data_IF_262183685248
#
_entry.id   IF_262183685248
#
_cell.length_a   1.000
_cell.length_b   1.000
_cell.length_c   1.000
_cell.angle_alpha   90.00
_cell.angle_beta   90.00
_cell.angle_gamma   90.00
#
_symmetry.space_group_name_H-M   'P 1'
#
loop_
_entity.id
_entity.type
_entity.pdbx_description
1 polymer ?
#
# COMPACT_ATOMS: atom_id res chain seq x y z
N UNK A 1 4.37 -18.58 8.42
CA UNK A 1 5.52 -18.10 7.40
C UNK A 1 6.42 -17.30 7.39
N UNK A 2 7.06 -16.20 6.76
CA UNK A 2 7.79 -15.18 6.54
C UNK A 2 6.82 -14.63 5.95
N UNK A 3 7.43 -12.82 6.05
CA UNK A 3 6.83 -11.59 4.80
C UNK A 3 5.64 -11.38 4.69
N UNK A 4 4.93 -11.32 5.95
CA UNK A 4 4.09 -10.48 6.22
C UNK A 4 2.75 -10.79 5.16
N UNK A 5 2.43 -9.35 4.47
CA UNK A 5 1.39 -9.19 3.27
C UNK A 5 2.81 -9.02 2.60
N UNK A 6 3.64 -8.79 2.26
CA UNK A 6 4.78 -8.54 1.38
C UNK A 6 4.87 -10.05 0.41
N UNK A 7 4.81 -11.31 1.16
CA UNK A 7 4.94 -12.28 1.31
C UNK A 7 4.61 -12.78 -0.35
N UNK A 8 4.93 -13.56 -1.00
CA UNK A 8 3.96 -14.18 -2.45
C UNK A 8 3.85 -15.65 -1.97
N UNK A 9 2.47 -16.00 -2.77
CA UNK A 9 2.56 -17.76 -3.01
C UNK A 9 3.05 -18.15 -4.10
N UNK A 10 3.54 -19.62 -4.21
CA UNK A 10 4.43 -20.14 -5.46
C UNK A 10 2.87 -20.64 -6.11
N UNK A 11 2.83 -20.19 -7.32
CA UNK A 11 1.30 -20.66 -8.26
C UNK A 11 2.33 -21.90 -9.58
N UNK A 12 2.36 -22.70 -9.54
CA UNK A 12 2.75 -23.53 -10.30
C UNK A 12 4.34 -22.87 -10.72
N UNK A 13 5.35 -22.33 -10.29
CA UNK A 13 6.24 -21.73 -10.38
C UNK A 13 5.96 -19.90 -10.77
N UNK A 14 4.74 -19.37 -10.40
CA UNK A 14 4.38 -18.09 -10.71
C UNK A 14 4.58 -17.87 -9.36
N UNK A 15 5.17 -16.58 -9.24
CA UNK A 15 4.97 -15.50 -7.92
C UNK A 15 3.39 -14.53 -7.75
N UNK A 16 2.72 -15.02 -6.88
CA UNK A 16 1.35 -14.56 -6.96
C UNK A 16 1.41 -13.73 -5.75
N UNK A 17 1.11 -12.75 -6.00
CA UNK A 17 1.27 -11.25 -5.05
C UNK A 17 -0.38 -11.41 -4.17
N UNK A 18 -0.21 -12.29 -3.03
CA UNK A 18 -1.70 -11.95 -2.27
C UNK A 18 -2.48 -10.77 -1.79
N UNK A 19 -1.60 -9.58 -1.60
CA UNK A 19 -1.73 -8.33 -1.46
C UNK A 19 -1.29 -6.58 -2.00
N UNK A 20 -1.88 -6.67 -3.35
CA UNK A 20 -0.87 -5.52 -4.03
C UNK A 20 0.47 -6.40 -4.94
N UNK A 21 0.72 -5.19 -5.35
CA UNK A 21 2.12 -5.38 -6.61
C UNK A 21 3.29 -5.03 -5.26
N UNK A 22 4.15 -5.91 -4.97
CA UNK A 22 5.34 -5.81 -4.43
C UNK A 22 6.06 -5.59 -5.17
N UNK A 23 7.04 -4.06 -5.07
CA UNK A 23 8.22 -3.87 -5.69
C UNK A 23 9.25 -3.04 -5.08
N UNK A 24 10.31 -2.99 -5.02
CA UNK A 24 11.42 -2.34 -4.35
C UNK A 24 12.12 -1.20 -5.20
N UNK A 25 11.50 0.15 -4.24
CA UNK A 25 11.77 1.37 -4.47
C UNK A 25 11.43 2.47 -3.13
N UNK A 26 12.84 3.13 -2.91
CA UNK A 26 12.69 4.09 -2.40
C UNK A 26 13.22 4.93 -2.42
N UNK A 27 12.60 6.61 -1.75
CA UNK A 27 13.32 7.80 -2.55
C UNK A 27 14.81 7.94 -1.45
N UNK A 28 14.41 6.87 -0.15
CA UNK A 28 15.81 6.83 0.93
C UNK A 28 16.86 6.79 0.27
N UNK A 29 18.14 6.85 -0.37
CA UNK A 29 19.19 6.26 -0.75
C UNK A 29 19.94 5.23 0.23
N UNK A 30 19.91 5.85 1.67
CA UNK A 30 20.55 4.95 2.88
C UNK A 30 19.32 3.73 3.22
N UNK A 31 18.49 3.63 2.50
CA UNK A 31 17.58 2.15 2.83
C UNK A 31 17.83 1.15 1.70
N UNK A 32 18.03 1.98 0.18
CA UNK A 32 18.46 1.24 -0.77
C UNK A 32 19.75 0.48 -0.72
N UNK A 33 21.17 1.30 -0.35
CA UNK A 33 22.26 1.10 -0.01
C UNK A 33 22.59 -0.35 1.01
N UNK A 34 21.50 -0.51 1.99
CA UNK A 34 20.95 -1.11 3.01
C UNK A 34 20.92 -2.30 2.47
N UNK A 35 20.11 -2.59 1.56
CA UNK A 35 19.00 -3.54 0.97
C UNK A 35 19.80 -4.26 -0.24
N UNK A 36 20.75 -3.67 -0.86
CA UNK A 36 21.96 -3.65 -1.57
C UNK A 36 23.28 -4.29 -1.21
N UNK A 37 23.51 -3.78 0.28
CA UNK A 37 24.52 -4.42 0.87
C UNK A 37 24.58 -5.72 1.74
N UNK A 38 23.32 -5.91 2.58
CA UNK A 38 23.02 -6.61 3.52
C UNK A 38 21.97 -7.28 3.66
N UNK A 39 21.22 -7.27 2.05
CA UNK A 39 19.88 -8.04 2.64
C UNK A 39 20.41 -9.04 1.27
N UNK A 40 20.02 -8.08 -0.22
CA UNK A 40 19.76 -8.82 -1.30
C UNK A 40 21.05 -8.19 -2.30
N UNK A 41 21.99 -8.50 -2.47
CA UNK A 41 22.82 -7.70 -3.83
C UNK A 41 22.40 -7.11 -4.61
N UNK A 42 22.79 -5.93 -5.42
CA UNK A 42 22.26 -5.25 -6.34
C UNK A 42 22.19 -5.79 -8.06
N UNK A 43 23.27 -7.00 -7.47
CA UNK A 43 22.99 -7.51 -9.37
C UNK A 43 22.46 -8.51 -9.27
N UNK A 44 21.66 -9.02 -8.15
CA UNK A 44 20.22 -9.87 -7.91
C UNK A 44 18.77 -9.59 -8.26
N UNK A 45 18.84 -8.22 -8.65
CA UNK A 45 17.94 -7.11 -8.96
C UNK A 45 17.89 -6.96 -10.02
N UNK A 46 16.75 -6.42 -10.71
CA UNK A 46 16.80 -5.72 -12.17
C UNK A 46 15.69 -4.93 -12.29
N UNK A 47 15.45 -3.64 -13.08
CA UNK A 47 15.05 -2.89 -13.49
C UNK A 47 13.24 -2.78 -14.19
N UNK A 48 12.71 -2.56 -13.59
CA UNK A 48 11.42 -2.39 -14.22
C UNK A 48 10.72 -1.10 -14.75
N UNK A 49 10.89 -1.02 -15.97
CA UNK A 49 9.36 0.72 -16.13
C UNK A 49 8.83 0.26 -15.89
N UNK A 50 8.17 1.48 -14.78
CA UNK A 50 7.02 1.60 -14.69
C UNK A 50 5.74 1.94 -15.68
N UNK A 51 4.60 1.17 -16.09
CA UNK A 51 3.80 1.56 -16.84
C UNK A 51 2.65 1.27 -16.49
N UNK A 52 2.30 2.87 -15.94
CA UNK A 52 0.32 2.19 -15.23
C UNK A 52 -0.21 3.45 -16.25
N UNK A 53 -1.45 2.65 -16.10
CA UNK A 53 -2.75 3.00 -16.75
C UNK A 53 -4.07 3.33 -16.26
N UNK A 54 -5.03 4.05 -16.45
CA UNK A 54 -6.43 4.58 -15.76
C UNK A 54 -7.45 3.93 -16.45
N UNK A 55 -7.93 3.34 -16.29
CA UNK A 55 -9.31 2.82 -17.73
C UNK A 55 -10.42 3.87 -17.44
N UNK A 56 -10.20 5.60 -18.08
CA UNK A 56 -11.18 6.26 -17.53
C UNK A 56 -11.73 6.97 -18.84
N UNK A 57 -13.58 6.79 -18.55
CA UNK A 57 -14.52 6.98 -19.60
C UNK A 57 -14.26 5.58 -20.50
N UNK A 58 -14.05 4.43 -20.20
CA UNK A 58 -13.62 3.84 -21.19
C UNK A 58 -12.41 3.55 -22.04
N UNK A 59 -11.36 4.16 -21.88
CA UNK A 59 -10.14 4.82 -22.49
C UNK A 59 -9.23 4.29 -21.28
N UNK A 60 -7.89 4.25 -22.07
CA UNK A 60 -6.74 3.83 -21.16
C UNK A 60 -5.95 5.05 -21.41
N UNK A 61 -5.61 5.93 -20.19
CA UNK A 61 -5.14 7.08 -19.82
C UNK A 61 -3.68 7.16 -19.43
N UNK A 62 -2.82 7.39 -19.61
CA UNK A 62 -1.74 7.36 -18.77
C UNK A 62 -1.60 7.58 -17.55
N UNK A 63 -0.96 6.92 -16.46
CA UNK A 63 -1.10 7.21 -15.31
C UNK A 63 0.03 8.33 -14.87
N UNK A 64 0.29 9.80 -14.05
CA UNK A 64 -0.67 10.07 -13.50
C UNK A 64 -1.97 10.81 -14.23
N UNK A 65 -3.24 10.86 -14.09
CA UNK A 65 -4.36 11.68 -15.03
C UNK A 65 -4.14 12.88 -15.42
N UNK A 66 -3.81 13.53 -13.70
CA UNK A 66 -3.98 14.69 -13.73
C UNK A 66 -2.85 15.60 -14.67
N UNK A 67 -1.69 14.62 -15.30
CA UNK A 67 -0.45 15.21 -16.20
C UNK A 67 -0.85 14.23 -17.40
N UNK A 68 -1.81 14.30 -17.84
CA UNK A 68 -2.45 13.01 -18.97
C UNK A 68 -3.76 13.87 -19.71
N UNK A 69 -4.18 15.03 -19.23
CA UNK A 69 -5.53 15.61 -19.56
C UNK A 69 -5.43 15.81 -21.25
N UNK A 70 -4.22 15.75 -21.57
CA UNK A 70 -4.22 15.94 -23.51
C UNK A 70 -4.33 14.53 -23.96
N UNK A 71 -4.52 13.88 -23.42
CA UNK A 71 -4.54 11.87 -23.75
C UNK A 71 -6.43 11.90 -23.85
N UNK A 72 -6.94 12.68 -22.56
CA UNK A 72 -8.26 12.78 -22.52
C UNK A 72 -8.70 13.60 -23.51
N UNK A 73 -8.15 14.85 -24.10
CA UNK A 73 -8.75 15.63 -25.35
C UNK A 73 -8.70 14.73 -27.07
N UNK A 74 -7.96 13.58 -26.69
CA UNK A 74 -8.22 12.55 -28.01
C UNK A 74 -9.49 12.23 -28.38
N UNK A 75 -10.53 11.86 -27.17
CA UNK A 75 -11.99 11.11 -27.34
C UNK A 75 -12.62 12.30 -26.25
N UNK A 76 -12.35 13.11 -25.73
CA UNK A 76 -13.05 14.29 -25.26
C UNK A 76 -13.18 15.25 -24.65
N UNK A 77 -12.67 16.29 -26.13
CA UNK A 77 -12.65 17.38 -25.95
C UNK A 77 -13.48 18.68 -25.05
N UNK A 78 -14.45 18.15 -24.73
CA UNK A 78 -15.12 18.91 -23.94
C UNK A 78 -14.46 18.85 -22.51
N UNK A 79 -14.31 17.53 -21.71
CA UNK A 79 -14.01 16.93 -20.96
C UNK A 79 -13.02 17.38 -20.54
N UNK A 80 -11.85 17.24 -21.45
CA UNK A 80 -10.36 17.88 -21.08
C UNK A 80 -9.98 19.96 -20.74
N UNK A 81 -11.33 19.87 -21.66
CA UNK A 81 -11.55 21.69 -21.12
C UNK A 81 -12.08 21.54 -19.62
N UNK A 82 -13.17 21.24 -19.67
CA UNK A 82 -13.90 21.31 -18.12
C UNK A 82 -12.60 20.99 -17.10
N UNK A 83 -11.79 19.97 -17.06
CA UNK A 83 -10.73 19.42 -16.03
C UNK A 83 -9.69 20.92 -16.07
N UNK A 84 -9.56 20.82 -17.32
CA UNK A 84 -8.46 22.39 -17.69
C UNK A 84 -8.76 23.51 -16.54
N UNK A 85 -10.33 23.76 -17.11
CA UNK A 85 -10.65 24.97 -16.59
C UNK A 85 -10.74 25.29 -14.97
N UNK A 86 -11.31 23.78 -14.57
CA UNK A 86 -11.64 23.82 -12.91
C UNK A 86 -10.54 23.52 -12.64
N UNK A 87 -9.19 23.09 -13.08
CA UNK A 87 -7.85 23.03 -12.87
C UNK A 87 -6.88 24.06 -12.19
N UNK A 88 -6.90 25.15 -12.95
CA UNK A 88 -6.48 26.38 -13.14
C UNK A 88 -7.31 27.16 -11.97
N UNK A 89 -8.69 27.31 -12.38
CA UNK A 89 -9.09 28.36 -11.41
C UNK A 89 -9.37 27.65 -10.02
N UNK A 90 -8.89 26.70 -9.14
CA UNK A 90 -8.68 26.87 -7.95
C UNK A 90 -7.71 27.75 -7.53
N UNK A 91 -8.40 27.75 -6.42
CA UNK A 91 -7.56 28.76 -5.02
C UNK A 91 -7.82 27.67 -3.57
N UNK A 92 -6.78 26.89 -3.14
CA UNK A 92 -6.88 26.33 -2.18
C UNK A 92 -6.04 26.43 -1.14
N UNK A 93 -6.59 26.31 -0.11
CA UNK A 93 -6.21 26.08 1.22
C UNK A 93 -6.49 25.21 1.91
N UNK A 94 -5.34 24.76 2.03
CA UNK A 94 -5.37 23.17 2.98
C UNK A 94 -6.10 23.55 4.39
N UNK A 95 -5.67 25.21 4.95
CA UNK A 95 -6.34 25.09 6.78
C UNK A 95 -7.68 25.00 6.75
N UNK A 96 -8.52 25.29 5.28
CA UNK A 96 -9.94 25.32 5.00
C UNK A 96 -10.72 24.04 4.52
N UNK A 97 -9.92 22.96 5.15
CA UNK A 97 -10.42 21.75 4.18
C UNK A 97 -10.44 20.70 5.22
N UNK A 98 -12.01 20.05 5.33
CA UNK A 98 -12.16 18.85 6.47
C UNK A 98 -11.64 17.66 6.18
N UNK A 99 -11.91 17.46 4.82
CA UNK A 99 -12.47 16.34 4.47
C UNK A 99 -11.72 15.84 3.33
N UNK A 100 -11.65 14.59 2.97
CA UNK A 100 -10.75 13.85 1.83
C UNK A 100 -11.71 14.37 0.10
N UNK A 101 -12.68 14.04 0.44
CA UNK A 101 -13.79 14.80 -1.00
C UNK A 101 -13.25 16.46 -1.38
N UNK A 102 -13.22 17.09 -0.53
CA UNK A 102 -12.80 18.41 -1.03
C UNK A 102 -11.14 18.85 -0.70
N UNK A 103 -10.55 17.89 -0.42
CA UNK A 103 -9.32 18.28 -0.52
C UNK A 103 -8.97 17.60 -2.32
N UNK A 104 -9.43 16.93 -2.31
CA UNK A 104 -9.36 16.11 -3.91
C UNK A 104 -9.94 17.38 -4.78
N UNK A 105 -11.01 17.93 -4.40
CA UNK A 105 -11.72 18.99 -5.34
C UNK A 105 -11.21 19.92 -5.15
N UNK A 106 -10.36 20.73 -4.45
CA UNK A 106 -9.33 21.67 -3.98
C UNK A 106 -8.06 21.63 -5.12
N UNK A 107 -7.23 20.19 -5.00
CA UNK A 107 -6.10 20.07 -5.51
C UNK A 107 -5.94 19.98 -6.75
N UNK A 108 -7.24 19.33 -7.44
CA UNK A 108 -7.60 18.61 -8.37
C UNK A 108 -9.03 19.27 -9.53
N UNK A 109 -9.40 20.45 -9.27
CA UNK A 109 -10.51 20.80 -9.44
C UNK A 109 -11.78 19.80 -9.53
N UNK A 110 -12.85 20.25 -9.94
CA UNK A 110 -14.41 19.51 -9.53
C UNK A 110 -14.84 18.60 -10.50
N UNK A 111 -14.05 19.00 -11.82
CA UNK A 111 -14.50 17.92 -12.80
C UNK A 111 -13.83 16.58 -12.32
N UNK A 112 -12.07 16.80 -12.69
CA UNK A 112 -11.50 15.78 -12.46
C UNK A 112 -11.49 15.01 -11.10
N UNK A 113 -11.80 15.91 -10.23
CA UNK A 113 -11.79 14.94 -8.72
C UNK A 113 -13.05 14.36 -8.94
N UNK A 114 -14.12 14.68 -9.36
CA UNK A 114 -15.85 13.92 -9.16
C UNK A 114 -15.32 12.57 -9.98
N UNK A 115 -14.91 13.17 -11.02
CA UNK A 115 -14.55 11.73 -12.39
C UNK A 115 -13.82 10.89 -12.27
N UNK A 116 -12.94 11.20 -11.37
CA UNK A 116 -11.57 9.92 -11.10
C UNK A 116 -11.39 10.02 -9.55
N UNK A 117 -10.90 10.96 -8.93
CA UNK A 117 -10.65 10.43 -7.37
C UNK A 117 -11.54 10.50 -6.52
N UNK A 118 -12.65 11.02 -6.45
CA UNK A 118 -12.83 10.62 -5.60
C UNK A 118 -13.68 9.23 -6.03
N UNK A 119 -14.63 8.74 -6.77
CA UNK A 119 -14.82 7.49 -6.96
C UNK A 119 -13.87 6.32 -7.00
N UNK A 120 -12.65 6.43 -7.25
CA UNK A 120 -11.76 5.80 -7.02
C UNK A 120 -11.33 5.20 -5.92
N UNK A 121 -11.32 6.47 -4.90
CA UNK A 121 -10.75 6.33 -3.33
C UNK A 121 -12.30 6.16 -2.56
N UNK A 122 -13.64 6.22 -3.04
CA UNK A 122 -14.58 5.35 -2.49
C UNK A 122 -14.31 4.14 -2.85
N UNK A 123 -14.17 3.52 -4.05
CA UNK A 123 -14.14 2.06 -4.25
C UNK A 123 -12.57 1.31 -3.17
N UNK A 124 -11.40 2.37 -2.97
CA UNK A 124 -10.30 1.36 -2.17
C UNK A 124 -10.83 1.46 -0.97
N UNK A 125 -11.15 2.92 -0.58
CA UNK A 125 -11.24 2.75 0.98
C UNK A 125 -12.66 2.29 2.05
N UNK A 126 -14.00 1.97 0.85
CA UNK A 126 -15.05 1.09 1.32
C UNK A 126 -15.68 2.21 2.42
N UNK A 127 -15.64 3.45 1.98
CA UNK A 127 -15.72 4.80 3.53
C UNK A 127 -16.33 5.84 2.91
N UNK A 128 -17.25 7.11 3.52
CA UNK A 128 -17.92 7.70 3.29
C UNK A 128 -16.07 9.08 3.02
N UNK A 129 -15.93 9.63 2.27
CA UNK A 129 -14.76 10.13 1.94
C UNK A 129 -15.06 11.65 2.60
N UNK A 130 -16.57 12.15 2.83
CA UNK A 130 -16.34 12.66 3.87
C UNK A 130 -15.94 13.26 4.95
N UNK A 131 -15.87 11.77 5.46
CA UNK A 131 -15.70 11.47 6.80
C UNK A 131 -14.13 10.92 7.31
N UNK A 132 -13.37 11.25 6.30
CA UNK A 132 -11.93 10.83 5.93
C UNK A 132 -10.78 11.83 6.00
N UNK A 133 -9.83 11.56 6.95
CA UNK A 133 -8.80 12.97 7.14
C UNK A 133 -8.07 12.48 5.95
N UNK A 134 -7.49 13.75 5.50
CA UNK A 134 -6.66 13.75 4.10
C UNK A 134 -5.30 13.86 4.44
N UNK A 135 -4.62 14.35 5.41
CA UNK A 135 -2.86 14.49 6.00
C UNK A 135 -2.32 13.53 5.30
N UNK A 136 -3.29 12.11 5.00
CA UNK A 136 -1.96 11.10 5.06
C UNK A 136 -1.85 10.79 3.44
N UNK A 137 -2.84 11.84 2.66
CA UNK A 137 -2.50 11.48 1.21
C UNK A 137 -1.63 12.42 0.48
N UNK A 138 -1.59 13.43 1.30
CA UNK A 138 -0.85 14.24 0.71
C UNK A 138 0.80 14.69 0.17
N UNK A 139 1.61 13.41 0.53
CA UNK A 139 2.54 13.65 -0.16
C UNK A 139 2.90 12.03 -0.78
N UNK A 140 1.88 11.26 -0.78
CA UNK A 140 1.31 10.34 -1.62
C UNK A 140 1.00 10.66 -3.38
N UNK A 141 0.51 11.51 -3.23
CA UNK A 141 0.10 11.69 -5.00
C UNK A 141 0.64 12.67 -5.68
N UNK A 142 0.68 12.58 -6.70
CA UNK A 142 1.40 13.66 -7.22
C UNK A 142 0.48 14.90 -7.87
N UNK A 143 0.87 16.06 -7.26
CA UNK A 143 0.43 16.94 -7.32
C UNK A 143 0.54 18.15 -8.82
N UNK A 144 0.31 18.36 -9.38
CA UNK A 144 1.32 19.13 -10.38
C UNK A 144 0.67 20.92 -9.75
N UNK A 145 1.97 21.66 -10.12
CA UNK A 145 1.04 23.15 -10.07
C UNK A 145 1.02 23.66 -11.13
N UNK A 146 0.39 24.59 -11.62
CA UNK A 146 -0.44 25.00 -12.85
C UNK A 146 0.52 25.16 -13.89
N UNK A 147 1.69 25.94 -13.61
CA UNK A 147 2.83 25.46 -14.64
C UNK A 147 3.11 23.78 -15.10
N UNK A 148 3.46 23.14 -14.46
CA UNK A 148 3.63 21.95 -14.46
C UNK A 148 2.82 21.14 -15.62
N UNK A 149 1.07 21.29 -14.95
CA UNK A 149 -0.09 20.55 -15.74
C UNK A 149 -0.11 21.34 -16.89
N UNK A 150 0.17 22.86 -17.16
CA UNK A 150 -0.19 23.59 -18.68
C UNK A 150 1.19 22.92 -19.49
N UNK A 151 2.26 22.28 -18.74
CA UNK A 151 3.55 21.83 -19.77
C UNK A 151 3.06 20.46 -19.96
N UNK A 152 2.53 19.94 -19.42
CA UNK A 152 1.86 18.22 -19.30
C UNK A 152 1.07 18.62 -20.59
N UNK A 153 0.22 19.85 -20.77
CA UNK A 153 -1.06 19.75 -21.75
C UNK A 153 -0.98 20.13 -23.16
N UNK A 154 0.42 20.71 -22.97
CA UNK A 154 1.04 21.47 -24.75
C UNK A 154 1.87 20.23 -24.98
N UNK A 155 2.42 19.35 -23.95
CA UNK A 155 2.89 18.54 -24.59
C UNK A 155 4.64 18.71 -24.54
N UNK A 156 4.98 19.25 -23.31
CA UNK A 156 6.41 19.54 -22.78
C UNK A 156 6.68 19.02 -21.99
N UNK A 157 6.55 17.79 -21.33
CA UNK A 157 6.22 16.65 -20.60
C UNK A 157 7.90 16.75 -20.15
N UNK A 158 8.04 16.99 -19.17
CA UNK A 158 9.60 16.62 -18.10
C UNK A 158 9.45 14.83 -17.57
N UNK A 159 9.92 13.89 -18.44
CA UNK A 159 9.85 12.37 -18.16
C UNK A 159 10.21 12.15 -17.09
N UNK A 160 10.56 12.79 -16.37
CA UNK A 160 11.02 12.36 -14.85
C UNK A 160 9.92 12.18 -13.74
N UNK A 161 8.94 11.32 -14.37
CA UNK A 161 7.68 10.94 -13.09
C UNK A 161 8.13 10.05 -11.78
N UNK A 162 7.59 10.64 -10.65
CA UNK A 162 8.08 10.31 -9.86
C UNK A 162 7.78 8.24 -9.65
N UNK A 163 8.59 7.31 -9.26
CA UNK A 163 8.64 6.28 -9.06
C UNK A 163 8.40 5.67 -10.87
N UNK A 164 8.92 6.32 -11.76
CA UNK A 164 8.76 5.83 -12.86
C UNK A 164 9.26 4.57 -13.54
N UNK A 165 10.04 4.01 -12.14
CA UNK A 165 10.96 2.79 -12.36
C UNK A 165 11.33 1.93 -11.10
N UNK A 166 11.17 1.03 -11.19
CA UNK A 166 11.44 0.06 -9.69
C UNK A 166 12.11 -1.27 -9.62
N UNK A 167 12.50 -1.70 -8.98
CA UNK A 167 13.67 -3.16 -9.20
C UNK A 167 12.79 -3.98 -8.32
N UNK A 168 13.15 -5.48 -9.21
CA UNK A 168 12.56 -6.49 -8.68
C UNK A 168 13.42 -7.95 -8.89
N UNK A 169 13.42 -8.81 -7.68
CA UNK A 169 14.32 -9.89 -8.01
C UNK A 169 14.16 -10.57 -9.09
N UNK A 170 15.75 -11.08 -9.61
CA UNK A 170 16.19 -11.62 -10.85
C UNK A 170 15.44 -13.12 -10.83
N UNK A 171 15.41 -13.54 -9.38
CA UNK A 171 14.29 -14.67 -9.41
C UNK A 171 12.76 -14.78 -9.35
N UNK A 172 12.08 -13.69 -10.24
CA UNK A 172 11.11 -13.12 -10.30
C UNK A 172 10.03 -13.66 -8.94
N UNK A 173 10.83 -13.47 -7.69
CA UNK A 173 10.10 -13.09 -6.54
C UNK A 173 10.08 -12.73 -5.10
N UNK A 174 9.32 -12.02 -4.90
CA UNK A 174 9.91 -11.01 -3.69
C UNK A 174 10.56 -12.07 -2.78
N UNK A 175 9.88 -13.11 -2.27
CA UNK A 175 10.64 -14.17 -1.74
C UNK A 175 11.68 -14.00 -1.51
N UNK A 176 12.57 -14.11 -2.30
CA UNK A 176 13.90 -13.73 -2.07
C UNK A 176 14.68 -12.90 -1.69
N UNK A 177 13.91 -11.70 -1.39
CA UNK A 177 14.23 -10.66 -0.80
C UNK A 177 13.92 -10.94 0.80
N UNK A 178 12.69 -11.34 0.89
CA UNK A 178 12.01 -11.57 2.41
C UNK A 178 13.31 -12.76 2.76
N UNK A 179 13.41 -13.71 2.33
CA UNK A 179 14.41 -14.71 2.59
C UNK A 179 15.81 -14.00 3.02
N UNK A 180 16.49 -13.20 2.57
CA UNK A 180 17.56 -12.34 2.54
C UNK A 180 17.17 -11.41 3.79
N UNK A 181 15.61 -10.53 4.39
CA UNK A 181 15.34 -10.98 5.58
C UNK A 181 15.50 -11.53 6.89
N UNK A 182 15.48 -12.50 6.17
CA UNK A 182 15.15 -13.73 7.55
C UNK A 182 16.34 -14.65 7.46
N UNK A 183 17.34 -14.06 6.83
CA UNK A 183 19.26 -15.03 7.15
C UNK A 183 19.46 -14.40 8.61
N UNK A 184 20.04 -15.80 9.31
CA UNK A 184 20.57 -15.76 10.30
C UNK A 184 19.72 -15.62 11.44
N UNK A 185 18.68 -15.31 11.32
CA UNK A 185 17.60 -15.04 12.53
C UNK A 185 16.79 -16.29 12.71
N UNK A 186 16.45 -16.45 13.94
CA UNK A 186 15.81 -17.69 15.11
C UNK A 186 14.57 -17.17 14.79
N UNK A 187 13.74 -18.25 14.24
CA UNK A 187 11.97 -17.58 13.86
C UNK A 187 11.82 -18.87 14.35
N UNK A 188 10.63 -19.09 14.79
CA UNK A 188 9.55 -19.59 15.25
C UNK A 188 8.54 -19.74 14.42
N UNK A 189 8.12 -20.26 13.36
CA UNK A 189 7.12 -20.67 12.37
C UNK A 189 6.26 -21.78 13.64
N UNK A 190 4.94 -21.12 12.86
CA UNK A 190 3.60 -22.12 13.48
C UNK A 190 3.38 -21.57 14.97
N UNK A 191 4.15 -20.69 15.57
CA UNK A 191 3.73 -20.22 16.46
C UNK A 191 3.15 -18.79 17.22
N UNK A 192 1.59 -19.14 16.99
CA UNK A 192 0.79 -17.75 17.06
C UNK A 192 1.16 -17.05 18.19
N UNK A 193 1.01 -16.13 18.96
CA UNK A 193 1.14 -15.50 19.83
C UNK A 193 -0.38 -14.81 20.15
N UNK A 194 -1.26 -15.46 21.35
CA UNK A 194 -1.96 -15.05 22.43
C UNK A 194 -2.13 -14.29 23.67
N UNK A 195 -0.82 -14.14 23.85
CA UNK A 195 -0.98 -13.49 25.53
C UNK A 195 0.57 -13.38 25.46
N UNK A 196 0.76 -12.18 25.84
CA UNK A 196 1.96 -11.53 26.27
C UNK A 196 1.85 -10.56 27.77
N UNK A 197 2.54 -11.26 28.81
CA UNK A 197 2.31 -10.42 30.40
C UNK A 197 3.46 -9.79 30.81
N UNK A 198 3.54 -8.75 30.89
CA UNK A 198 4.69 -8.18 31.78
C UNK A 198 5.01 -8.48 32.92
N UNK A 199 6.06 -9.22 33.22
CA UNK A 199 6.69 -9.70 34.46
C UNK A 199 7.78 -9.04 35.09
N UNK A 200 7.96 -8.29 35.96
CA UNK A 200 9.13 -7.81 36.44
C UNK A 200 9.56 -6.62 34.99
N UNK A 201 11.16 -7.07 35.15
CA UNK A 201 11.79 -5.45 34.08
C UNK A 201 10.99 -6.69 32.96
N UNK A 202 10.90 -8.14 32.60
CA UNK A 202 10.94 -9.02 31.42
C UNK A 202 9.27 -9.21 31.17
N UNK A 203 9.13 -9.42 29.62
CA UNK A 203 8.27 -9.77 29.20
C UNK A 203 8.00 -11.24 28.90
N UNK A 204 6.69 -11.91 29.75
CA UNK A 204 6.09 -13.36 29.06
C UNK A 204 6.01 -14.02 28.26
N UNK A 205 5.96 -14.41 27.09
CA UNK A 205 4.79 -14.59 25.54
C UNK A 205 4.24 -16.09 25.87
N UNK A 206 3.11 -16.51 25.55
CA UNK A 206 2.60 -17.45 25.75
C UNK A 206 3.02 -18.45 26.76
N UNK A 207 2.70 -17.73 27.64
CA UNK A 207 2.99 -18.85 29.48
C UNK A 207 4.29 -19.18 29.33
N UNK A 208 5.30 -19.37 28.73
CA UNK A 208 6.40 -20.23 28.61
C UNK A 208 7.44 -19.42 28.37
N UNK A 209 7.81 -18.24 27.72
CA UNK A 209 9.02 -17.64 26.83
C UNK A 209 9.32 -16.28 27.15
N UNK A 210 10.14 -16.01 28.05
CA UNK A 210 10.88 -14.53 28.82
C UNK A 210 11.72 -14.16 27.67
N UNK A 211 11.13 -13.12 27.51
CA UNK A 211 11.85 -11.67 26.58
C UNK A 211 12.36 -10.80 27.15
N UNK A 212 13.00 -9.89 27.11
CA UNK A 212 13.68 -8.23 27.47
C UNK A 212 13.66 -7.51 26.63
N UNK A 213 12.75 -7.59 25.04
CA UNK A 213 12.51 -6.74 24.66
C UNK A 213 11.30 -7.44 23.62
N UNK A 214 9.76 -6.94 23.78
CA UNK A 214 8.58 -7.36 22.48
C UNK A 214 8.95 -5.65 21.78
N UNK A 215 9.07 -6.05 20.71
CA UNK A 215 8.62 -5.16 19.51
C UNK A 215 7.58 -6.24 18.67
N UNK A 216 6.17 -5.66 18.43
CA UNK A 216 4.81 -5.73 18.04
C UNK A 216 5.45 -5.38 16.39
N UNK A 217 4.84 -6.07 15.80
CA UNK A 217 4.30 -6.10 14.31
C UNK A 217 3.24 -6.28 13.88
N UNK A 218 2.34 -6.95 14.86
CA UNK A 218 0.82 -7.60 14.45
C UNK A 218 -0.18 -6.38 14.24
N UNK A 219 -1.36 -6.44 13.65
CA UNK A 219 -2.16 -5.82 13.80
C UNK A 219 -2.47 -4.33 14.84
N UNK A 220 -2.72 -3.51 14.94
CA UNK A 220 -2.84 -2.74 15.98
C UNK A 220 -4.18 -2.92 17.19
N UNK A 221 -5.03 -3.07 16.25
CA UNK A 221 -6.60 -3.33 16.70
C UNK A 221 -6.29 -4.71 17.54
N UNK A 222 -5.64 -6.07 16.96
CA UNK A 222 -5.30 -6.98 17.86
C UNK A 222 -4.62 -7.06 19.60
N UNK A 223 -3.40 -6.01 19.21
CA UNK A 223 -2.25 -6.03 20.45
C UNK A 223 -3.12 -5.92 21.77
N UNK A 224 -4.09 -5.09 22.07
CA UNK A 224 -4.95 -4.75 23.36
C UNK A 224 -5.41 -6.16 23.70
N UNK A 225 -5.78 -7.06 23.20
CA UNK A 225 -6.27 -8.08 23.44
C UNK A 225 -6.08 -9.17 23.78
N UNK A 226 -4.41 -9.14 23.90
CA UNK A 226 -3.26 -10.32 23.52
C UNK A 226 -2.71 -10.00 24.92
N UNK A 227 -2.25 -8.77 25.18
CA UNK A 227 -1.19 -7.92 26.32
C UNK A 227 -2.17 -8.38 27.61
N UNK A 228 -1.60 -8.59 28.54
CA UNK A 228 -2.21 -8.77 30.11
C UNK A 228 -1.99 -7.33 30.37
N UNK A 229 -3.29 -6.92 31.34
CA UNK A 229 -3.30 -5.53 31.74
C UNK A 229 -3.72 -4.18 31.75
N UNK A 230 -4.04 -4.64 29.86
CA UNK A 230 -4.88 -3.33 29.11
C UNK A 230 -5.74 -2.97 29.81
N UNK A 231 -5.78 -1.49 29.54
CA UNK A 231 -6.75 -0.66 30.45
C UNK A 231 -8.15 -0.98 29.42
N UNK A 232 -8.97 -0.46 29.86
CA UNK A 232 -10.64 -0.60 29.03
C UNK A 232 -10.44 0.13 28.10
N UNK A 233 -9.86 1.10 28.36
CA UNK A 233 -10.08 2.35 27.11
C UNK A 233 -9.29 2.66 26.22
N UNK A 234 -8.06 1.65 26.00
CA UNK A 234 -7.11 1.24 25.25
C UNK A 234 -7.83 -0.02 24.63
N UNK A 235 -8.23 -1.15 24.94
CA UNK A 235 -9.14 -1.74 24.32
C UNK A 235 -10.27 -1.31 22.97
N UNK A 236 -11.01 -0.55 23.95
CA UNK A 236 -12.50 0.45 23.40
C UNK A 236 -11.44 1.62 22.09
N UNK A 237 -10.22 2.16 22.43
CA UNK A 237 -9.40 2.65 21.23
C UNK A 237 -9.17 1.65 20.18
N UNK A 238 -8.41 0.34 20.67
CA UNK A 238 -8.31 -0.49 19.70
C UNK A 238 -9.45 -0.96 18.81
N UNK A 239 -10.73 -0.98 18.99
CA UNK A 239 -12.17 -1.63 18.45
C UNK A 239 -12.63 -0.61 17.64
N UNK A 240 -12.19 0.62 17.81
CA UNK A 240 -12.42 1.81 16.94
C UNK A 240 -12.05 1.87 15.53
N UNK A 241 -10.98 1.00 15.42
CA UNK A 241 -9.58 0.98 14.29
C UNK A 241 -10.31 -0.19 13.17
N UNK A 242 -10.56 0.54 11.85
CA UNK A 242 -10.63 0.25 10.65
C UNK A 242 -9.89 -0.35 9.63
N UNK A 243 -10.24 -1.37 9.56
CA UNK A 243 -9.22 -1.58 7.96
C UNK A 243 -9.96 -2.26 6.66
N UNK A 244 -9.31 -2.39 5.87
CA UNK A 244 -9.85 -3.11 4.30
C UNK A 244 -9.39 -4.17 4.09
N UNK A 245 -10.28 -5.78 3.80
CA UNK A 245 -9.63 -6.68 3.00
C UNK A 245 -9.29 -6.43 1.80
N UNK A 246 -9.14 -7.43 1.43
CA UNK A 246 -8.37 -7.61 -0.39
C UNK A 246 -8.78 -8.69 -0.65
N UNK A 247 -9.57 -9.07 -1.83
CA UNK A 247 -9.66 -10.43 -2.34
C UNK A 247 -9.08 -9.89 -3.91
N UNK A 248 -8.31 -10.75 -4.18
CA UNK A 248 -7.56 -10.64 -5.35
C UNK A 248 -7.47 -12.11 -6.21
N UNK A 249 -7.53 -12.54 -7.23
CA UNK A 249 -6.95 -13.45 -8.22
C UNK A 249 -6.41 -13.33 -9.15
N UNK A 250 -5.30 -14.58 -8.96
CA UNK A 250 -4.60 -14.33 -10.35
C UNK A 250 -4.68 -15.34 -11.37
N UNK A 251 -4.55 -14.65 -13.00
CA UNK A 251 -4.52 -14.77 -14.28
C UNK A 251 -3.71 -15.13 -14.99
N UNK A 252 -3.57 -16.33 -15.93
CA UNK A 252 -3.29 -16.08 -17.28
C UNK A 252 -4.22 -15.73 -17.98
N UNK A 253 -2.48 -14.26 -18.95
CA UNK A 253 -3.47 -13.79 -19.88
C UNK A 253 -2.45 -13.64 -21.21
N UNK A 254 -3.14 -12.61 -21.84
CA UNK A 254 -2.58 -12.37 -23.18
C UNK A 254 -1.09 -11.64 -22.95
N UNK A 255 -0.61 -10.81 -23.91
CA UNK A 255 0.19 -9.79 -23.71
C UNK A 255 -0.43 -8.89 -23.25
N UNK A 256 0.10 -7.86 -22.11
CA UNK A 256 -0.28 -6.36 -21.90
C UNK A 256 0.67 -5.49 -21.47
N UNK A 257 0.70 -4.61 -22.27
CA UNK A 257 2.32 -3.49 -22.16
C UNK A 257 2.29 -2.37 -20.69
N UNK A 258 1.25 -2.76 -20.03
CA UNK A 258 1.16 -1.90 -18.76
C UNK A 258 1.34 -2.99 -17.73
N UNK A 259 2.13 -2.31 -16.63
CA UNK A 259 2.22 -3.10 -15.10
C UNK A 259 1.25 -2.92 -14.18
N UNK A 260 0.36 -1.54 -14.58
CA UNK A 260 -0.98 -1.62 -13.61
C UNK A 260 -2.06 -0.88 -14.39
N UNK A 261 -2.96 -1.65 -14.70
CA UNK A 261 -4.09 -0.38 -14.87
C UNK A 261 -4.89 -0.22 -13.55
N UNK A 262 -5.57 1.03 -13.26
CA UNK A 262 -6.53 1.48 -12.56
C UNK A 262 -7.86 1.46 -12.72
N UNK A 263 -8.43 1.25 -11.89
CA UNK A 263 -10.05 1.43 -12.32
C UNK A 263 -11.07 2.10 -11.86
N UNK A 264 -11.57 3.13 -11.89
CA UNK A 264 -12.62 3.93 -11.10
C UNK A 264 -13.62 3.72 -11.21
N UNK A 265 -14.01 2.97 -12.66
CA UNK A 265 -15.66 3.07 -13.11
C UNK A 265 -16.60 1.94 -11.82
N UNK A 266 -18.07 3.00 -12.02
CA UNK A 266 -18.43 2.10 -10.96
C UNK A 266 -19.12 1.33 -11.53
N UNK A 267 -19.85 0.31 -10.94
CA UNK A 267 -19.96 -1.33 -11.06
C UNK A 267 -19.16 -1.98 -12.14
N UNK A 268 -17.78 -1.92 -11.65
CA UNK A 268 -16.59 -2.75 -11.56
C UNK A 268 -16.59 -3.07 -10.38
N UNK A 269 -15.68 -4.64 -10.04
CA UNK A 269 -15.38 -5.09 -8.38
C UNK A 269 -14.09 -4.79 -8.54
N UNK A 270 -13.10 -4.63 -9.35
CA UNK A 270 -12.24 -4.31 -9.36
C UNK A 270 -11.54 -2.86 -9.55
N UNK A 271 -10.66 -2.70 -8.46
CA UNK A 271 -10.05 -1.50 -8.66
C UNK A 271 -8.84 -0.83 -9.39
N UNK A 272 -8.34 -2.26 -9.58
CA UNK A 272 -7.15 -2.16 -10.45
C UNK A 272 -6.74 -3.54 -10.62
N UNK A 273 -5.91 -4.03 -11.64
CA UNK A 273 -5.45 -5.11 -12.51
C UNK A 273 -3.28 -4.46 -12.19
N UNK A 274 -2.89 -6.09 -11.84
CA UNK A 274 -1.55 -5.84 -11.33
C UNK A 274 -0.68 -6.88 -12.47
N UNK A 275 -0.39 -6.24 -13.69
CA UNK A 275 0.37 -6.99 -14.71
C UNK A 275 1.21 -7.57 -13.95
N UNK A 276 1.71 -8.84 -13.13
CA UNK A 276 2.68 -8.92 -12.61
C UNK A 276 3.83 -9.62 -13.47
N UNK A 277 3.60 -10.25 -14.42
CA UNK A 277 4.02 -10.62 -15.47
C UNK A 277 4.86 -9.71 -15.89
N UNK A 278 4.56 -8.46 -15.91
CA UNK A 278 5.54 -7.52 -16.64
C UNK A 278 6.90 -6.75 -15.58
N UNK A 279 6.68 -7.50 -13.99
CA UNK A 279 7.71 -7.19 -13.46
C UNK A 279 8.67 -8.49 -13.48
N UNK A 280 8.58 -9.41 -13.95
CA UNK A 280 9.64 -10.60 -14.53
C UNK A 280 10.36 -10.25 -15.01
N UNK A 281 11.50 -11.04 -15.21
CA UNK A 281 12.59 -11.05 -16.31
C UNK A 281 12.97 -12.62 -16.64
N UNK A 282 12.79 -13.05 -18.07
CA UNK A 282 11.65 -12.11 -18.74
C UNK A 282 10.28 -12.24 -18.86
N UNK A 283 10.02 -11.30 -19.17
CA UNK A 283 8.26 -11.01 -19.47
C UNK A 283 7.65 -12.13 -19.75
N UNK A 284 6.79 -12.19 -18.64
CA UNK A 284 4.86 -13.36 -18.77
C UNK A 284 4.05 -12.79 -18.91
N UNK A 285 3.05 -13.62 -19.09
CA UNK A 285 1.54 -13.01 -19.84
C UNK A 285 0.56 -13.52 -18.04
N UNK A 286 0.49 -12.84 -17.11
CA UNK A 286 0.25 -13.05 -16.01
C UNK A 286 -0.13 -11.98 -15.32
N UNK A 287 -1.87 -11.53 -14.74
CA UNK A 287 -2.23 -10.86 -14.45
C UNK A 287 -2.91 -10.62 -12.77
N UNK A 288 -2.73 -10.03 -12.45
CA UNK A 288 -3.66 -10.34 -10.48
C UNK A 288 -4.85 -9.17 -10.69
N UNK A 289 -6.08 -9.72 -10.63
CA UNK A 289 -7.02 -9.11 -10.36
C UNK A 289 -7.19 -8.71 -9.09
N UNK A 290 -7.72 -7.38 -8.93
CA UNK A 290 -7.35 -6.63 -7.49
C UNK A 290 -9.17 -6.25 -6.77
N UNK A 291 -9.97 -6.36 -6.10
CA UNK A 291 -11.33 -5.88 -5.41
C UNK A 291 -10.78 -5.80 -3.61
N UNK A 292 -11.40 -4.51 -3.35
CA UNK A 292 -11.45 -4.09 -2.41
C UNK A 292 -12.69 -4.75 -1.04
N UNK A 293 -12.39 -5.09 -0.36
CA UNK A 293 -13.59 -6.32 0.58
C UNK A 293 -13.28 -7.59 0.26
N UNK A 294 -13.99 -8.72 0.81
CA UNK A 294 -14.33 -9.61 0.40
C UNK A 294 -15.24 -9.94 -0.29
N UNK A 295 -14.54 -10.80 -1.59
CA UNK A 295 -15.07 -11.25 -3.16
C UNK A 295 -15.60 -12.39 -2.77
N UNK A 296 -16.48 -13.24 -3.45
CA UNK A 296 -16.40 -14.92 -3.47
C UNK A 296 -15.95 -14.67 -5.15
N UNK A 297 -15.32 -16.23 -5.16
CA UNK A 297 -14.59 -16.48 -6.28
C UNK A 297 -15.60 -16.50 -7.55
N UNK A 298 -16.70 -16.68 -7.59
CA UNK A 298 -17.37 -16.53 -8.76
C UNK A 298 -17.60 -14.87 -8.76
N UNK A 299 -17.73 -14.05 -8.16
CA UNK A 299 -17.61 -12.65 -8.28
C UNK A 299 -16.49 -12.50 -8.99
N UNK A 300 -15.66 -12.52 -8.58
CA UNK A 300 -14.17 -12.69 -9.17
C UNK A 300 -14.07 -12.89 -10.67
N UNK A 301 -14.47 -14.17 -10.84
CA UNK A 301 -14.37 -14.76 -11.80
C UNK A 301 -15.48 -14.11 -13.08
N UNK A 302 -16.55 -13.81 -12.57
CA UNK A 302 -18.05 -12.88 -13.58
C UNK A 302 -17.17 -11.81 -14.05
N UNK A 303 -16.61 -11.37 -13.15
CA UNK A 303 -16.09 -9.90 -13.74
C UNK A 303 -14.87 -10.17 -14.30
N UNK A 304 -14.08 -11.05 -14.07
CA UNK A 304 -12.85 -11.29 -15.25
C UNK A 304 -13.09 -11.54 -16.31
N UNK A 305 -14.24 -11.92 -16.50
CA UNK A 305 -14.86 -12.86 -17.76
C UNK A 305 -15.04 -11.79 -18.96
N UNK A 306 -15.26 -9.92 -18.43
CA UNK A 306 -15.50 -8.83 -19.44
C UNK A 306 -14.26 -8.47 -19.78
N UNK A 307 -13.40 -9.12 -19.59
CA UNK A 307 -12.01 -8.68 -20.35
C UNK A 307 -10.89 -10.08 -21.17
N UNK A 308 -11.30 -9.49 -22.26
CA UNK A 308 -10.91 -10.66 -22.90
C UNK A 308 -9.19 -10.71 -23.00
N UNK A 309 -8.51 -10.27 -22.48
CA UNK A 309 -7.14 -10.51 -22.30
C UNK A 309 -7.09 -11.36 -20.70
N UNK A 310 -8.09 -11.37 -19.97
CA UNK A 310 -8.14 -12.78 -18.65
C UNK A 310 -8.62 -13.86 -18.99
N UNK A 311 -7.63 -15.20 -19.56
CA UNK A 311 -7.64 -16.37 -20.27
C UNK A 311 -8.48 -17.15 -18.92
N UNK A 312 -7.29 -17.87 -18.00
CA UNK A 312 -8.02 -18.76 -17.16
C UNK A 312 -7.26 -18.52 -15.80
N UNK A 313 -8.73 -18.60 -14.67
CA UNK A 313 -8.06 -18.10 -13.47
C UNK A 313 -7.53 -19.06 -12.68
N UNK A 314 -5.98 -18.80 -12.29
CA UNK A 314 -5.08 -19.65 -11.89
C UNK A 314 -4.83 -19.75 -10.37
N UNK A 315 -5.38 -19.03 -9.47
CA UNK A 315 -5.63 -18.78 -8.00
C UNK A 315 -6.63 -17.58 -7.70
N UNK A 316 -6.84 -17.55 -6.53
CA UNK A 316 -7.97 -17.11 -5.69
C UNK A 316 -7.71 -16.62 -3.78
N UNK A 317 -7.35 -15.56 -3.51
CA UNK A 317 -6.84 -15.37 -1.96
C UNK A 317 -7.67 -14.29 -1.56
N UNK A 318 -8.18 -14.76 -0.07
CA UNK A 318 -9.14 -13.04 0.49
C UNK A 318 -8.05 -12.89 1.56
N UNK A 319 -7.68 -11.53 1.53
CA UNK A 319 -6.17 -11.09 3.07
C UNK A 319 -7.13 -10.12 3.85
N UNK A 320 -6.97 -10.71 5.05
CA UNK A 320 -7.59 -10.06 5.84
C UNK A 320 -7.55 -8.33 5.91
N UNK A 321 -6.03 -8.05 6.79
CA UNK A 321 -5.61 -7.20 6.92
C UNK A 321 -5.03 -6.19 5.52
N UNK A 322 -5.48 -5.89 4.95
CA UNK A 322 -4.70 -5.28 3.63
C UNK A 322 -4.31 -3.60 3.90
N UNK A 323 -5.09 -2.84 4.15
CA UNK A 323 -4.93 -1.27 4.19
C UNK A 323 -5.79 -0.88 5.78
N UNK A 324 -5.50 0.02 5.97
CA UNK A 324 -5.59 0.82 7.21
C UNK A 324 -6.88 1.77 7.12
N UNK A 325 -7.32 2.14 7.80
CA UNK A 325 -8.35 3.08 7.30
C UNK A 325 -8.32 4.47 7.81
N UNK A 326 -8.25 5.42 7.23
CA UNK A 326 -8.11 6.99 8.15
C UNK A 326 -9.32 7.50 8.59
N UNK A 327 -10.89 6.99 9.34
CA UNK A 327 -11.60 7.77 9.50
C UNK A 327 -11.64 8.56 10.63
N UNK A 328 -12.48 8.93 11.26
CA UNK A 328 -12.63 10.47 12.63
C UNK A 328 -11.68 9.52 13.54
N UNK A 329 -12.04 8.29 13.38
CA UNK A 329 -11.62 7.61 15.08
C UNK A 329 -10.03 7.44 15.02
N UNK A 330 -9.60 7.52 13.82
CA UNK A 330 -8.04 6.70 13.38
C UNK A 330 -7.23 7.49 14.68
N UNK A 331 -6.57 9.14 14.44
CA UNK A 331 -5.70 10.16 15.11
C UNK A 331 -5.79 9.38 16.83
N UNK A 332 -7.23 9.82 17.44
CA UNK A 332 -7.53 9.19 18.93
C UNK A 332 -7.18 7.96 19.22
N UNK A 333 -7.60 7.26 18.53
CA UNK A 333 -7.46 5.47 18.76
C UNK A 333 -5.61 5.07 18.68
N UNK A 334 -5.30 5.64 17.58
CA UNK A 334 -3.73 4.94 17.26
C UNK A 334 -3.00 5.62 18.84
N UNK A 335 -3.45 7.35 18.98
CA UNK A 335 -2.26 8.13 19.75
C UNK A 335 -2.85 7.84 21.31
N UNK A 336 -3.84 6.71 21.49
CA UNK A 336 -4.04 6.36 22.77
C UNK A 336 -3.62 4.73 22.87
N UNK A 337 -3.40 4.13 21.51
CA UNK A 337 -3.29 3.04 22.17
C UNK A 337 -1.21 2.73 21.91
N UNK A 338 -0.56 3.36 21.35
CA UNK A 338 0.78 4.07 20.73
C UNK A 338 1.85 4.24 22.08
N UNK A 339 0.65 5.60 22.85
CA UNK A 339 0.85 5.99 23.94
C UNK A 339 1.14 4.86 25.54
N UNK A 340 0.29 4.56 25.59
CA UNK A 340 0.08 3.20 26.27
C UNK A 340 1.34 2.28 26.09
N UNK A 341 1.49 1.74 25.18
CA UNK A 341 2.17 0.46 24.78
C UNK A 341 4.17 0.79 24.85
N UNK A 342 4.20 2.49 24.39
CA UNK A 342 5.28 2.95 24.92
C UNK A 342 5.63 3.04 26.24
N UNK A 343 4.36 3.66 26.89
CA UNK A 343 4.41 3.62 28.50
C UNK A 343 5.14 2.17 28.96
N UNK A 344 4.24 0.93 28.78
CA UNK A 344 4.59 -0.25 29.43
C UNK A 344 6.14 -0.46 28.66
N UNK A 345 7.03 0.05 27.52
CA UNK A 345 7.66 -0.51 27.23
C UNK A 345 7.95 -1.50 26.59
N UNK A 346 6.61 -1.70 25.40
CA UNK A 346 6.43 -2.44 24.28
C UNK A 346 6.23 -1.52 23.28
N UNK A 347 7.25 -1.84 22.18
CA UNK A 347 7.47 -1.16 20.97
C UNK A 347 6.38 -1.76 20.22
N UNK A 348 6.06 -0.74 19.15
CA UNK A 348 5.17 -1.04 17.83
C UNK A 348 5.73 -0.56 16.54
N UNK A 349 5.80 -1.37 15.65
CA UNK A 349 6.43 -1.11 14.04
C UNK A 349 5.61 -1.49 13.20
N UNK A 350 6.24 -0.58 12.12
CA UNK A 350 5.55 -1.47 10.17
C UNK A 350 4.03 -0.95 10.30
N UNK A 351 3.36 -1.71 9.48
CA UNK A 351 2.48 -0.89 8.64
C UNK A 351 1.25 -1.53 9.36
N UNK A 352 1.13 -2.01 10.16
CA UNK A 352 -0.10 -3.20 10.53
C UNK A 352 -0.24 -2.38 12.44
N UNK A 353 1.58 -2.62 12.48
CA UNK A 353 1.41 -2.45 14.13
C UNK A 353 1.77 -0.78 14.93
N UNK A 354 2.09 -0.04 13.55
CA UNK A 354 1.78 1.49 13.87
C UNK A 354 0.74 2.14 13.12
N UNK A 355 0.22 1.33 12.55
CA UNK A 355 -1.61 1.44 11.63
C UNK A 355 -1.44 2.17 10.88
N UNK A 356 -0.32 2.44 9.87
CA UNK A 356 -0.02 3.26 8.95
C UNK A 356 0.21 2.66 7.33
N UNK A 357 -0.13 3.39 6.42
CA UNK A 357 -0.33 2.93 4.53
C UNK A 357 1.25 3.01 4.73
N UNK A 358 2.02 1.92 4.79
CA UNK A 358 3.66 2.13 4.63
C UNK A 358 4.09 0.93 3.86
N UNK A 359 4.92 1.89 2.71
CA UNK A 359 5.53 0.61 1.71
C UNK A 359 6.51 0.09 2.22
N UNK A 360 7.23 -0.86 1.49
CA UNK A 360 8.15 -1.79 2.38
C UNK A 360 9.19 -1.27 2.96
N UNK A 361 9.80 0.04 1.76
CA UNK A 361 11.08 0.75 2.59
C UNK A 361 10.91 1.44 3.98
N UNK A 362 9.76 2.07 3.70
CA UNK A 362 8.69 3.27 5.06
C UNK A 362 9.65 1.59 6.88
N UNK A 363 8.78 1.10 6.17
CA UNK A 363 8.53 -0.25 7.43
C UNK A 363 10.01 -0.64 8.02
N UNK A 364 10.89 -1.03 6.68
CA UNK A 364 12.37 -1.22 6.54
C UNK A 364 13.10 0.22 7.49
N UNK A 365 12.65 1.62 7.61
CA UNK A 365 13.33 2.68 7.48
C UNK A 365 12.51 2.70 9.62
N UNK A 366 11.60 2.52 9.50
CA UNK A 366 10.85 2.72 11.09
C UNK A 366 11.57 1.29 11.93
N UNK A 367 11.92 0.37 11.73
CA UNK A 367 12.88 -1.00 11.80
C UNK A 367 14.12 -0.47 12.59
N UNK A 368 14.83 0.18 11.26
CA UNK A 368 16.21 0.51 11.58
C UNK A 368 16.37 1.60 12.67
N UNK A 369 15.30 2.65 12.63
CA UNK A 369 15.64 3.90 13.28
C UNK A 369 15.06 3.50 15.26
N UNK A 370 13.99 1.93 15.32
CA UNK A 370 13.83 1.67 16.29
C UNK A 370 15.50 0.68 17.15
N UNK A 371 15.81 0.28 15.73
CA UNK A 371 17.10 -0.55 16.14
C UNK A 371 18.29 0.47 17.05
N UNK A 372 18.26 1.60 16.28
CA UNK A 372 19.38 3.06 16.89
C UNK A 372 19.22 3.14 18.11
N UNK A 373 17.39 3.42 18.21
CA UNK A 373 17.03 3.44 19.55
C UNK A 373 17.19 2.44 20.99
N UNK A 374 17.09 1.36 20.80
CA UNK A 374 17.11 0.41 21.06
C UNK A 374 18.69 -0.02 21.42
N UNK A 375 19.55 0.02 20.95
CA UNK A 375 20.69 -0.32 20.99
C UNK A 375 21.71 0.89 21.71
N UNK A 376 21.21 2.12 21.14
CA UNK A 376 21.63 3.31 22.41
C UNK A 376 21.84 3.25 23.70
N UNK A 377 19.91 2.66 24.49
CA UNK A 377 19.91 2.72 25.52
C UNK A 377 20.71 1.69 26.08
N UNK A 378 21.02 0.37 25.94
CA UNK A 378 22.21 -0.52 26.48
C UNK A 378 23.48 0.12 26.15
N UNK A 379 24.03 0.64 25.13
CA UNK A 379 24.95 1.10 25.03
C UNK A 379 25.81 2.18 26.35
N UNK A 380 25.17 3.19 26.85
CA UNK A 380 24.79 3.84 28.12
C UNK A 380 24.83 3.20 29.13
N UNK A 381 24.12 1.76 29.39
CA UNK A 381 24.18 0.96 30.79
C UNK A 381 25.65 0.39 30.88
N UNK A 382 26.96 0.49 29.98
CA UNK A 382 28.09 -0.28 30.35
C UNK A 382 29.35 0.62 30.71
#
# INVERSE_FOLDING_TARGET
>A
EIGGIAKVKDVNGIAYHTVGGHCMNSKNPEILNYIFKEVLKKDQWHHVQRKATVNFENNSVPYPIEFNVKEISKFDKKLAFDITRDFLSTTFDDAKVDNLSDWFRGKFGKTLANKYFIPYNQKIWLQDLDRMSFEWVQDKLPIPDKQSFFDALVGDKDDKMPHSTFYYPNSNTQNTFINGLAEGLNINLNKKVFSVEKSGQKWKVNKNSIYDIIINTMPLDVLPFIVGGVPDKVKAAASKLKYNKVTNMLWKTTEVDSTWTYIPEDGNIFHRHIHIGNFFNPVKNYTITESMGERTYDEMLQQGKRYDYLLEPLDYNVSEHAYVVYDENYKDSTACIKSYFEEIGLHTIGRFGEWEYYNMDVCMESALKLAKKINSMYDNEV
#
